data_IF_509887503395
#
_entry.id   IF_509887503395
#
_cell.length_a   1.000
_cell.length_b   1.000
_cell.length_c   1.000
_cell.angle_alpha   90.00
_cell.angle_beta   90.00
_cell.angle_gamma   90.00
#
_symmetry.space_group_name_H-M   'P 1'
#
loop_
_entity.id
_entity.type
_entity.pdbx_description
1 polymer ?
#
# COMPACT_ATOMS: atom_id res chain seq x y z
N UNK A 1 -2.80 -59.96 -48.11
CA UNK A 1 -1.88 -59.18 -48.05
C UNK A 1 -3.33 -58.14 -48.10
N UNK A 2 -4.19 -58.10 -47.31
CA UNK A 2 -4.82 -56.64 -47.28
C UNK A 2 -4.81 -55.57 -45.82
N UNK A 3 -4.31 -54.75 -46.13
CA UNK A 3 -3.82 -53.73 -44.82
C UNK A 3 -4.40 -52.89 -44.53
N UNK A 4 -5.31 -52.65 -42.80
CA UNK A 4 -6.51 -52.32 -42.28
C UNK A 4 -5.46 -50.96 -42.09
N UNK A 5 -5.76 -50.18 -42.93
CA UNK A 5 -5.04 -48.55 -42.67
C UNK A 5 -6.19 -48.00 -41.68
N UNK A 6 -5.26 -48.04 -40.30
CA UNK A 6 -5.97 -47.60 -38.96
C UNK A 6 -5.71 -46.15 -38.98
N UNK A 7 -7.26 -45.08 -39.30
CA UNK A 7 -7.38 -43.87 -39.02
C UNK A 7 -6.93 -43.56 -37.42
N UNK A 8 -6.43 -43.13 -36.66
CA UNK A 8 -5.87 -42.85 -35.63
C UNK A 8 -6.29 -41.17 -35.63
N UNK A 9 -7.27 -41.29 -35.47
CA UNK A 9 -7.82 -39.76 -35.18
C UNK A 9 -7.07 -38.61 -34.14
N UNK A 10 -6.14 -37.92 -34.77
CA UNK A 10 -5.55 -37.27 -33.67
C UNK A 10 -6.84 -35.65 -33.19
N UNK A 11 -7.19 -36.04 -31.90
CA UNK A 11 -8.40 -35.42 -31.29
C UNK A 11 -7.21 -34.53 -30.18
N UNK A 12 -7.03 -33.28 -31.45
CA UNK A 12 -6.02 -32.31 -30.56
C UNK A 12 -6.86 -31.67 -29.30
N UNK A 13 -6.94 -32.42 -28.20
CA UNK A 13 -7.76 -31.90 -27.28
C UNK A 13 -6.88 -30.16 -27.18
N UNK A 14 -8.20 -29.37 -27.47
CA UNK A 14 -7.55 -27.85 -27.40
C UNK A 14 -7.41 -27.97 -25.75
N UNK A 15 -6.26 -27.47 -25.42
CA UNK A 15 -6.52 -27.29 -23.49
C UNK A 15 -7.73 -26.01 -23.61
N UNK A 16 -8.67 -26.11 -23.01
CA UNK A 16 -9.82 -25.18 -22.68
C UNK A 16 -9.22 -24.00 -21.87
N UNK A 17 -9.10 -23.11 -22.39
CA UNK A 17 -8.46 -21.55 -21.91
C UNK A 17 -9.26 -21.04 -20.64
N UNK A 18 -8.82 -20.56 -19.62
CA UNK A 18 -9.11 -20.62 -18.15
C UNK A 18 -10.21 -19.34 -18.22
N UNK A 19 -11.59 -19.48 -18.48
CA UNK A 19 -12.79 -18.48 -18.38
C UNK A 19 -12.49 -17.89 -17.16
N UNK A 20 -12.49 -16.41 -17.51
CA UNK A 20 -11.83 -15.75 -16.54
C UNK A 20 -13.53 -14.56 -16.63
N UNK A 21 -14.50 -14.67 -17.06
CA UNK A 21 -15.44 -13.96 -17.27
C UNK A 21 -16.86 -14.44 -16.48
N UNK A 22 -17.36 -13.83 -15.42
CA UNK A 22 -18.78 -13.74 -15.16
C UNK A 22 -19.47 -13.28 -15.37
N UNK A 23 -20.67 -13.14 -16.12
CA UNK A 23 -21.35 -12.28 -16.26
C UNK A 23 -20.54 -11.04 -16.90
N UNK A 24 -20.71 -9.88 -17.01
CA UNK A 24 -20.23 -8.66 -16.95
C UNK A 24 -18.83 -8.64 -16.35
N UNK A 25 -18.28 -9.17 -15.42
CA UNK A 25 -16.95 -9.05 -14.46
C UNK A 25 -15.86 -9.42 -14.95
N UNK A 26 -15.16 -9.36 -15.56
CA UNK A 26 -13.44 -10.09 -15.52
C UNK A 26 -12.51 -10.56 -14.61
N UNK A 27 -12.22 -11.33 -14.21
CA UNK A 27 -11.57 -11.70 -12.81
C UNK A 27 -9.75 -11.58 -12.89
N UNK A 28 -8.97 -11.25 -12.70
CA UNK A 28 -7.70 -11.10 -12.75
C UNK A 28 -6.90 -12.48 -12.70
N UNK A 29 -6.17 -12.99 -13.85
CA UNK A 29 -5.44 -14.17 -13.76
C UNK A 29 -4.65 -14.15 -12.12
N UNK A 30 -4.52 -15.83 -11.97
CA UNK A 30 -5.04 -16.89 -12.09
C UNK A 30 -6.33 -17.28 -12.28
N UNK A 31 -7.16 -16.61 -11.69
CA UNK A 31 -8.54 -16.83 -11.01
C UNK A 31 -9.38 -16.71 -12.28
N UNK A 32 -10.67 -17.85 -12.29
CA UNK A 32 -11.57 -17.91 -13.29
C UNK A 32 -12.69 -19.04 -13.31
N UNK A 33 -13.31 -19.35 -13.85
CA UNK A 33 -14.69 -19.78 -13.62
C UNK A 33 -14.97 -21.24 -14.21
N UNK A 34 -13.42 -21.48 -15.18
CA UNK A 34 -13.30 -22.95 -15.75
C UNK A 34 -12.56 -23.50 -14.87
N UNK A 35 -12.60 -25.05 -14.75
CA UNK A 35 -11.92 -26.37 -14.34
C UNK A 35 -10.06 -26.02 -14.85
N UNK A 36 -10.31 -25.09 -16.01
CA UNK A 36 -8.74 -25.40 -16.06
C UNK A 36 -7.78 -24.11 -15.80
N UNK A 37 -8.69 -23.34 -14.52
CA UNK A 37 -7.96 -22.19 -13.83
C UNK A 37 -6.99 -22.55 -12.64
N UNK A 38 -6.33 -22.31 -12.43
CA UNK A 38 -5.25 -22.67 -11.01
C UNK A 38 -5.90 -22.19 -10.41
N UNK A 39 -6.88 -21.17 -9.98
CA UNK A 39 -7.39 -20.98 -8.70
C UNK A 39 -8.99 -21.03 -9.15
N UNK A 40 -9.58 -21.83 -8.76
CA UNK A 40 -11.29 -22.16 -9.21
C UNK A 40 -11.88 -21.19 -8.40
N UNK A 41 -12.89 -20.41 -9.23
CA UNK A 41 -14.21 -19.85 -9.00
C UNK A 41 -15.44 -20.02 -9.04
N UNK A 42 -16.51 -20.12 -8.16
CA UNK A 42 -17.96 -19.64 -8.32
C UNK A 42 -18.54 -18.67 -8.85
N UNK A 43 -19.29 -18.77 -10.19
CA UNK A 43 -20.10 -17.86 -10.84
C UNK A 43 -21.68 -17.83 -10.50
N UNK A 44 -21.98 -17.15 -9.79
CA UNK A 44 -23.64 -17.39 -9.79
C UNK A 44 -24.61 -15.80 -10.28
N UNK A 45 -25.42 -16.09 -11.21
CA UNK A 45 -25.86 -14.50 -11.24
C UNK A 45 -26.58 -14.19 -9.90
N UNK A 46 -26.83 -14.51 -9.30
CA UNK A 46 -28.13 -13.93 -8.17
C UNK A 46 -27.26 -13.64 -6.75
N UNK A 47 -25.91 -14.62 -6.66
CA UNK A 47 -24.87 -14.70 -5.38
C UNK A 47 -23.81 -13.62 -5.53
N UNK A 48 -23.64 -13.52 -6.95
CA UNK A 48 -22.22 -13.05 -7.26
C UNK A 48 -21.33 -14.17 -7.43
N UNK A 49 -19.86 -13.08 -7.42
CA UNK A 49 -18.78 -14.25 -7.33
C UNK A 49 -18.46 -15.06 -6.14
N UNK A 50 -17.93 -16.51 -5.72
CA UNK A 50 -17.75 -16.45 -4.30
C UNK A 50 -16.29 -17.68 -4.97
N UNK A 51 -16.01 -18.43 -3.56
CA UNK A 51 -14.62 -18.63 -3.90
C UNK A 51 -14.98 -19.82 -2.62
N UNK A 52 -14.86 -21.16 -2.84
CA UNK A 52 -15.28 -22.14 -1.88
C UNK A 52 -16.88 -22.06 -1.40
N UNK A 53 -17.55 -21.58 -1.50
CA UNK A 53 -19.37 -20.94 -0.98
C UNK A 53 -19.15 -19.96 0.03
N UNK A 54 -17.86 -19.35 -0.47
CA UNK A 54 -17.96 -17.69 0.70
C UNK A 54 -17.59 -16.53 -0.56
N UNK A 55 -18.82 -15.25 -0.42
CA UNK A 55 -18.72 -14.55 -1.08
C UNK A 55 -16.83 -13.53 -1.52
N UNK A 56 -16.91 -13.53 -2.46
CA UNK A 56 -15.59 -12.45 -2.86
C UNK A 56 -16.02 -11.23 -3.15
N UNK A 57 -15.06 -10.53 -2.19
CA UNK A 57 -15.34 -8.91 -1.52
C UNK A 57 -14.67 -8.42 -3.03
N UNK A 58 -13.27 -8.34 -2.78
CA UNK A 58 -12.30 -7.84 -4.02
C UNK A 58 -11.17 -8.37 -4.21
N UNK A 59 -10.22 -8.18 -5.08
CA UNK A 59 -8.96 -8.50 -5.30
C UNK A 59 -8.11 -7.14 -4.83
N UNK A 60 -6.79 -7.47 -4.06
CA UNK A 60 -6.49 -6.30 -3.60
C UNK A 60 -4.70 -6.21 -4.45
N UNK A 61 -3.58 -4.90 -4.34
CA UNK A 61 -2.69 -4.77 -4.97
C UNK A 61 -1.53 -5.91 -4.47
N UNK A 62 -1.96 -6.07 -3.55
CA UNK A 62 -0.33 -6.86 -2.83
C UNK A 62 -0.97 -8.28 -3.14
N UNK A 63 -0.91 -8.68 -4.63
CA UNK A 63 -1.41 -10.25 -4.98
C UNK A 63 -2.12 -10.89 -3.42
N UNK A 64 -3.22 -10.28 -3.17
CA UNK A 64 -4.25 -10.50 -2.08
C UNK A 64 -5.70 -10.87 -3.07
N UNK A 65 -6.55 -11.35 -2.23
CA UNK A 65 -8.32 -11.38 -1.96
C UNK A 65 -8.61 -10.81 -1.19
N UNK A 66 -9.71 -10.93 -0.86
CA UNK A 66 -11.02 -10.52 0.16
C UNK A 66 -11.95 -11.48 0.40
N UNK A 67 -12.59 -12.13 1.27
CA UNK A 67 -13.66 -12.95 1.07
C UNK A 67 -14.42 -12.58 2.27
N UNK A 68 -15.90 -12.79 2.16
CA UNK A 68 -16.29 -12.58 3.18
C UNK A 68 -17.15 -13.79 3.91
N UNK A 69 -16.54 -13.97 5.85
CA UNK A 69 -16.66 -15.17 6.08
C UNK A 69 -17.79 -14.30 7.55
N UNK A 70 -18.94 -14.19 6.94
CA UNK A 70 -20.26 -14.04 8.07
C UNK A 70 -20.20 -14.69 9.53
N UNK A 71 -20.65 -14.69 10.31
CA UNK A 71 -20.80 -15.12 11.34
C UNK A 71 -21.79 -16.25 11.04
N UNK A 72 -21.23 -17.38 11.57
CA UNK A 72 -22.38 -18.82 11.31
C UNK A 72 -21.94 -19.64 12.46
N UNK A 73 -23.10 -20.33 13.64
CA UNK A 73 -22.58 -20.64 14.71
C UNK A 73 -22.30 -22.55 14.59
N UNK A 74 -22.67 -22.94 12.76
CA UNK A 74 -22.72 -24.51 12.57
C UNK A 74 -21.62 -24.90 11.86
N UNK A 75 -20.90 -23.83 11.31
CA UNK A 75 -19.90 -24.13 10.56
C UNK A 75 -18.94 -25.02 10.74
N UNK A 76 -18.11 -25.73 10.95
CA UNK A 76 -17.32 -27.05 10.95
C UNK A 76 -16.07 -26.00 10.67
N UNK A 77 -15.14 -26.24 11.99
CA UNK A 77 -13.96 -25.48 11.38
C UNK A 77 -13.00 -26.35 9.99
N UNK A 78 -13.33 -27.52 9.30
CA UNK A 78 -12.81 -28.22 8.40
C UNK A 78 -13.34 -27.13 7.47
N UNK A 79 -13.92 -26.34 7.03
CA UNK A 79 -14.76 -25.30 6.35
C UNK A 79 -13.31 -24.54 6.07
N UNK A 80 -12.46 -24.00 6.78
CA UNK A 80 -11.32 -23.11 6.69
C UNK A 80 -9.89 -24.20 5.45
N UNK A 81 -10.00 -25.34 5.28
CA UNK A 81 -9.58 -26.29 4.54
C UNK A 81 -9.59 -25.37 3.36
N UNK A 82 -10.85 -24.98 2.53
CA UNK A 82 -10.58 -24.25 1.63
C UNK A 82 -9.99 -23.20 1.39
N UNK A 83 -9.50 -22.44 2.51
CA UNK A 83 -8.29 -21.35 2.10
C UNK A 83 -7.32 -21.87 2.51
N UNK A 84 -6.30 -23.07 2.33
CA UNK A 84 -5.60 -23.79 2.27
C UNK A 84 -5.26 -24.55 0.79
N UNK A 85 -4.14 -24.50 0.23
CA UNK A 85 -3.34 -24.81 -0.75
C UNK A 85 -2.32 -25.29 -1.62
N UNK A 86 -1.97 -25.27 -2.46
CA UNK A 86 -0.34 -25.14 -3.20
C UNK A 86 -0.81 -23.77 -3.79
N UNK A 87 -1.25 -23.29 -3.95
CA UNK A 87 -1.06 -21.58 -4.61
C UNK A 87 -1.96 -20.43 -3.49
N UNK A 88 -2.41 -20.84 -2.72
CA UNK A 88 -3.02 -19.71 -2.07
C UNK A 88 -3.23 -20.44 -0.35
N UNK A 89 -3.20 -18.92 0.69
CA UNK A 89 -3.49 -19.42 2.32
C UNK A 89 -3.45 -18.03 2.81
N UNK A 90 -4.17 -18.34 4.37
CA UNK A 90 -4.40 -17.15 4.60
C UNK A 90 -3.80 -16.49 5.12
N UNK A 91 -3.21 -14.95 5.24
CA UNK A 91 -2.24 -13.96 5.10
C UNK A 91 -2.11 -14.11 7.01
N UNK A 92 -1.29 -13.84 7.81
CA UNK A 92 -0.80 -13.88 9.06
C UNK A 92 -1.58 -12.27 9.69
N UNK A 93 -2.11 -11.75 8.58
CA UNK A 93 -3.14 -11.00 9.31
C UNK A 93 -4.84 -10.67 9.72
N UNK A 94 -4.85 -12.49 9.16
CA UNK A 94 -5.91 -13.15 9.87
C UNK A 94 -6.05 -13.51 10.98
N UNK A 95 -7.11 -13.10 12.02
CA UNK A 95 -7.55 -13.99 13.05
C UNK A 95 -8.92 -14.50 12.44
N UNK A 96 -9.18 -16.05 13.31
CA UNK A 96 -10.11 -16.93 13.25
C UNK A 96 -10.73 -16.75 14.54
N UNK A 97 -11.87 -17.10 14.32
CA UNK A 97 -12.78 -17.40 16.14
C UNK A 97 -12.94 -18.65 15.55
N UNK A 98 -12.97 -19.38 17.05
CA UNK A 98 -13.53 -21.00 16.91
C UNK A 98 -14.20 -20.56 17.91
N UNK A 99 -14.83 -22.09 18.16
CA UNK A 99 -15.55 -22.42 19.26
C UNK A 99 -15.81 -24.28 19.17
N UNK A 100 -16.26 -24.21 20.36
CA UNK A 100 -16.06 -25.87 20.97
C UNK A 100 -14.78 -26.36 21.15
N UNK A 101 -13.69 -25.76 22.03
CA UNK A 101 -12.39 -25.87 21.89
C UNK A 101 -12.41 -26.88 23.05
N UNK A 102 -11.12 -27.84 22.65
CA UNK A 102 -10.65 -28.29 24.62
C UNK A 102 -10.09 -27.04 25.18
N UNK A 103 -10.55 -27.82 26.55
CA UNK A 103 -10.19 -26.57 27.62
C UNK A 103 -8.80 -26.40 27.53
N UNK A 104 -7.62 -26.61 27.22
CA UNK A 104 -6.30 -26.56 26.81
C UNK A 104 -5.55 -25.81 25.91
N UNK A 105 -7.02 -25.40 24.97
CA UNK A 105 -6.55 -24.29 23.79
C UNK A 105 -6.95 -23.17 23.57
N UNK A 106 -7.61 -22.88 24.55
CA UNK A 106 -8.62 -21.86 25.20
C UNK A 106 -7.66 -20.70 25.01
N UNK A 107 -7.16 -19.95 24.12
CA UNK A 107 -6.28 -18.25 24.48
C UNK A 107 -7.38 -17.42 24.08
N UNK A 108 -7.36 -16.63 25.50
CA UNK A 108 -8.76 -15.14 25.07
C UNK A 108 -8.15 -14.20 24.10
N UNK A 109 -9.10 -14.11 23.63
CA UNK A 109 -9.20 -13.15 22.92
C UNK A 109 -9.41 -11.12 23.26
N UNK A 110 -8.04 -10.67 23.29
CA UNK A 110 -7.92 -9.77 23.67
C UNK A 110 -8.75 -8.94 22.90
N UNK A 111 -9.82 -8.61 22.93
CA UNK A 111 -10.82 -7.63 21.69
C UNK A 111 -11.48 -6.63 22.71
N UNK A 112 -11.53 -5.19 22.17
CA UNK A 112 -12.16 -4.44 22.91
C UNK A 112 -13.84 -5.23 23.30
N UNK A 113 -14.46 -4.89 24.08
CA UNK A 113 -15.45 -5.64 24.72
C UNK A 113 -17.11 -5.03 23.59
N UNK A 114 -16.50 -4.24 22.65
CA UNK A 114 -17.42 -3.46 21.48
C UNK A 114 -17.25 -4.13 20.48
N UNK A 115 -16.60 -4.40 19.62
CA UNK A 115 -16.45 -5.47 19.12
C UNK A 115 -16.74 -7.32 19.44
N UNK A 116 -16.39 -7.46 20.42
CA UNK A 116 -16.93 -8.99 21.14
C UNK A 116 -18.45 -9.16 20.73
N UNK A 117 -19.22 -7.69 21.51
CA UNK A 117 -20.60 -7.71 21.57
C UNK A 117 -21.14 -7.31 20.57
N UNK A 118 -20.95 -6.74 19.40
CA UNK A 118 -21.15 -6.79 17.71
C UNK A 118 -21.23 -8.46 17.36
N UNK A 119 -20.01 -9.36 17.66
CA UNK A 119 -20.07 -10.70 17.28
C UNK A 119 -20.59 -11.49 17.79
N UNK A 120 -21.12 -11.30 19.30
CA UNK A 120 -21.91 -12.17 19.67
C UNK A 120 -23.39 -12.39 19.61
N UNK A 121 -23.43 -10.76 19.38
CA UNK A 121 -24.74 -10.60 18.91
C UNK A 121 -26.27 -11.29 17.52
N UNK A 122 -24.85 -11.97 16.54
CA UNK A 122 -25.16 -13.03 15.83
C UNK A 122 -25.70 -14.28 16.21
N UNK A 123 -25.20 -15.11 17.54
CA UNK A 123 -25.50 -16.45 17.67
C UNK A 123 -25.77 -16.80 19.55
N UNK A 124 -26.17 -15.45 20.21
CA UNK A 124 -26.75 -15.39 21.17
C UNK A 124 -25.61 -16.10 22.10
N UNK A 125 -24.08 -15.47 22.05
CA UNK A 125 -22.99 -16.14 21.85
C UNK A 125 -22.61 -15.76 24.02
N UNK A 126 -21.87 -16.30 24.63
CA UNK A 126 -21.35 -16.07 26.14
C UNK A 126 -19.66 -16.15 25.51
N UNK A 127 -18.89 -15.29 26.00
CA UNK A 127 -17.98 -14.60 25.84
C UNK A 127 -16.71 -15.79 26.00
N UNK A 128 -17.17 -16.61 27.05
CA UNK A 128 -16.10 -17.45 27.78
C UNK A 128 -15.95 -18.81 26.85
N UNK A 129 -16.96 -19.04 25.60
CA UNK A 129 -16.62 -19.94 24.45
C UNK A 129 -16.33 -19.81 23.13
N UNK A 130 -15.60 -18.38 23.18
CA UNK A 130 -14.88 -17.97 22.31
C UNK A 130 -13.74 -17.76 22.14
N UNK A 131 -12.69 -18.75 20.95
CA UNK A 131 -11.08 -18.62 21.01
C UNK A 131 -10.83 -17.98 19.71
N UNK A 132 -9.89 -17.01 20.00
CA UNK A 132 -9.02 -16.70 18.74
C UNK A 132 -7.85 -17.69 18.12
N UNK A 133 -7.60 -17.82 17.20
CA UNK A 133 -6.79 -18.54 16.31
C UNK A 133 -5.94 -17.07 15.35
N UNK A 134 -4.70 -17.20 15.85
CA UNK A 134 -3.91 -16.26 15.25
C UNK A 134 -2.69 -16.71 14.77
N UNK A 135 -1.74 -16.21 13.94
CA UNK A 135 -0.27 -16.30 13.49
C UNK A 135 0.86 -15.86 14.95
N UNK A 136 1.44 -16.89 15.51
CA UNK A 136 2.20 -16.12 16.28
C UNK A 136 3.68 -16.46 16.20
N UNK A 137 3.67 -16.82 14.69
CA UNK A 137 5.00 -17.73 14.51
C UNK A 137 5.84 -16.87 13.55
N UNK A 138 5.49 -15.81 13.29
CA UNK A 138 5.67 -14.80 12.46
C UNK A 138 6.12 -15.50 10.79
N UNK A 139 5.49 -16.38 10.71
CA UNK A 139 5.46 -16.81 9.42
C UNK A 139 4.63 -15.69 8.70
N UNK A 140 4.62 -15.49 7.75
CA UNK A 140 3.87 -15.15 6.52
C UNK A 140 2.56 -15.14 6.16
N UNK A 141 2.28 -16.69 6.24
CA UNK A 141 0.90 -17.25 5.80
C UNK A 141 0.32 -18.11 7.08
N UNK A 142 -0.85 -18.09 7.61
CA UNK A 142 -1.09 -19.15 8.72
C UNK A 142 -1.31 -20.63 7.88
N UNK A 143 -0.68 -21.57 8.96
CA UNK A 143 -0.67 -23.18 8.57
C UNK A 143 -1.97 -23.94 8.79
N UNK A 144 -2.14 -24.79 7.99
CA UNK A 144 -3.73 -25.70 8.17
C UNK A 144 -3.22 -26.60 9.31
N UNK A 145 -2.48 -27.13 9.93
CA UNK A 145 -2.07 -28.11 11.16
C UNK A 145 -2.03 -27.28 12.21
N UNK A 146 -1.93 -25.84 12.08
CA UNK A 146 -1.94 -24.86 13.12
C UNK A 146 -3.60 -24.40 13.06
N UNK A 147 -4.82 -24.31 12.11
CA UNK A 147 -6.09 -23.88 12.74
C UNK A 147 -6.52 -25.41 12.69
N UNK A 148 -6.04 -26.38 12.46
CA UNK A 148 -6.78 -27.77 12.50
C UNK A 148 -6.54 -28.23 13.62
N UNK A 149 -5.08 -29.21 13.88
CA UNK A 149 -4.30 -29.91 14.94
C UNK A 149 -4.08 -29.69 16.53
N UNK A 150 -3.75 -27.97 16.21
CA UNK A 150 -3.38 -27.10 17.21
C UNK A 150 -4.43 -26.42 18.11
N UNK A 151 -5.42 -25.91 17.13
CA UNK A 151 -6.65 -25.13 17.57
C UNK A 151 -7.52 -26.12 18.31
N UNK A 152 -7.41 -27.10 18.29
CA UNK A 152 -8.92 -28.50 19.29
C UNK A 152 -10.24 -27.83 18.88
N UNK A 153 -10.51 -27.31 18.05
CA UNK A 153 -12.14 -26.31 18.24
C UNK A 153 -12.89 -27.27 17.12
N UNK A 154 -13.94 -27.12 17.19
CA UNK A 154 -15.11 -28.10 16.49
C UNK A 154 -15.68 -26.88 15.32
N UNK A 155 -16.09 -25.69 15.60
CA UNK A 155 -16.28 -24.82 14.89
C UNK A 155 -15.67 -23.57 14.30
N UNK A 156 -15.60 -23.09 13.49
CA UNK A 156 -15.39 -21.83 12.92
C UNK A 156 -16.48 -20.61 12.38
N UNK A 157 -16.46 -20.17 13.70
CA UNK A 157 -17.79 -18.79 13.77
C UNK A 157 -17.63 -17.76 13.14
N UNK A 158 -16.14 -16.61 13.06
CA UNK A 158 -16.24 -15.62 11.96
C UNK A 158 -14.89 -15.69 11.68
N UNK A 159 -14.05 -14.43 11.51
CA UNK A 159 -12.72 -14.30 10.75
C UNK A 159 -12.63 -12.68 11.32
N UNK A 160 -11.67 -12.03 11.58
CA UNK A 160 -11.29 -10.62 11.57
C UNK A 160 -9.64 -10.40 11.00
N UNK A 161 -9.89 -9.43 9.85
CA UNK A 161 -8.08 -8.74 9.36
C UNK A 161 -8.07 -7.62 9.90
N UNK A 162 -7.00 -7.92 10.64
CA UNK A 162 -5.69 -6.66 10.99
C UNK A 162 -5.74 -5.58 9.69
N UNK A 163 -6.03 -4.44 9.80
CA UNK A 163 -5.78 -3.18 8.97
C UNK A 163 -4.74 -2.48 9.78
N UNK A 164 -3.49 -2.33 9.38
CA UNK A 164 -2.77 -0.89 10.13
C UNK A 164 -3.13 0.04 9.25
N UNK A 165 -3.79 1.07 9.65
CA UNK A 165 -4.12 2.50 9.34
C UNK A 165 -3.13 2.82 9.59
N UNK A 166 -2.35 3.60 8.43
CA UNK A 166 -0.67 4.38 8.35
C UNK A 166 -0.73 5.53 8.53
N UNK A 167 -2.31 5.98 8.44
CA UNK A 167 -2.31 7.46 8.36
C UNK A 167 -2.84 8.04 9.41
N UNK A 168 -3.37 7.17 10.44
CA UNK A 168 -3.90 7.71 11.46
C UNK A 168 -3.60 7.20 12.44
N UNK A 169 -2.21 5.99 12.80
CA UNK A 169 -1.81 5.63 13.70
C UNK A 169 -2.43 4.59 14.37
N UNK A 170 -3.56 4.55 13.96
CA UNK A 170 -4.76 3.75 14.86
C UNK A 170 -4.75 2.06 13.90
N UNK A 171 -5.38 1.12 14.08
CA UNK A 171 -4.99 -0.31 13.87
C UNK A 171 -7.10 -1.00 13.66
N UNK A 172 -7.19 -0.36 12.08
CA UNK A 172 -8.63 -0.59 12.10
C UNK A 172 -8.88 -2.30 11.71
N UNK A 173 -10.09 -2.74 12.66
CA UNK A 173 -10.30 -4.12 12.53
C UNK A 173 -11.51 -4.37 11.65
N UNK A 174 -11.26 -5.31 10.44
CA UNK A 174 -12.51 -5.64 9.45
C UNK A 174 -13.15 -6.94 9.92
N UNK A 175 -13.99 -6.93 10.29
CA UNK A 175 -14.84 -8.42 11.16
C UNK A 175 -15.16 -8.80 9.99
N UNK A 176 -15.21 -10.55 10.13
CA UNK A 176 -15.96 -11.53 8.91
C UNK A 176 -15.56 -11.22 7.69
N UNK A 177 -14.29 -10.64 7.20
CA UNK A 177 -13.41 -10.46 6.49
C UNK A 177 -12.28 -11.39 6.51
N UNK A 178 -11.71 -11.71 5.84
CA UNK A 178 -10.34 -12.78 5.66
C UNK A 178 -9.70 -12.58 4.38
N UNK A 179 -8.11 -12.05 4.74
CA UNK A 179 -7.56 -11.84 3.27
C UNK A 179 -6.38 -12.97 3.02
N UNK A 180 -6.54 -13.85 1.94
CA UNK A 180 -5.72 -15.02 1.26
C UNK A 180 -4.83 -14.50 0.49
N UNK A 181 -3.98 -14.66 0.54
CA UNK A 181 -2.61 -14.48 -0.23
C UNK A 181 -2.45 -15.54 -1.41
N UNK A 182 -2.32 -15.42 -2.38
CA UNK A 182 -2.48 -16.27 -3.82
C UNK A 182 -0.70 -16.16 -4.56
N UNK A 183 -0.25 -17.13 -5.16
CA UNK A 183 0.56 -17.20 -6.06
C UNK A 183 0.56 -18.57 -7.12
N UNK A 184 1.75 -18.35 -8.00
CA UNK A 184 1.78 -19.45 -9.15
C UNK A 184 2.72 -20.51 -8.41
N UNK A 185 2.66 -21.70 -8.34
CA UNK A 185 3.98 -22.88 -8.24
C UNK A 185 4.72 -23.16 -9.33
N UNK A 186 6.06 -23.37 -9.33
CA UNK A 186 7.37 -24.00 -10.72
C UNK A 186 8.03 -23.19 -11.05
N UNK A 187 8.07 -22.89 -11.89
CA UNK A 187 9.38 -22.34 -13.06
C UNK A 187 8.52 -20.69 -13.07
N UNK A 188 8.99 -19.84 -13.19
CA UNK A 188 8.44 -18.46 -13.53
C UNK A 188 8.31 -18.58 -15.07
N UNK A 189 7.01 -17.96 -15.25
CA UNK A 189 6.20 -18.03 -16.88
C UNK A 189 5.53 -17.28 -16.83
N UNK A 190 6.48 -15.72 -17.22
CA UNK A 190 6.27 -14.53 -16.81
C UNK A 190 6.24 -13.69 -18.40
N UNK A 191 5.52 -13.05 -18.56
CA UNK A 191 4.99 -12.59 -19.75
C UNK A 191 6.19 -11.55 -20.43
N UNK A 192 6.63 -11.07 -21.28
CA UNK A 192 8.05 -10.46 -22.17
C UNK A 192 7.85 -9.27 -21.22
N UNK A 193 8.76 -8.19 -20.68
CA UNK A 193 8.85 -7.15 -20.21
C UNK A 193 7.64 -7.35 -18.39
N UNK A 194 8.17 -8.31 -18.14
CA UNK A 194 7.73 -9.06 -17.04
C UNK A 194 8.91 -9.11 -15.90
N UNK A 195 9.15 -9.14 -14.61
CA UNK A 195 10.01 -9.42 -13.48
C UNK A 195 9.54 -10.61 -12.76
N UNK A 196 10.44 -11.67 -12.56
CA UNK A 196 9.32 -13.09 -11.39
C UNK A 196 9.95 -12.36 -10.23
N UNK A 197 8.94 -12.08 -9.20
CA UNK A 197 9.59 -12.51 -7.60
C UNK A 197 9.23 -13.81 -7.24
N UNK A 198 10.05 -14.70 -6.65
CA UNK A 198 9.79 -16.00 -6.10
C UNK A 198 9.63 -15.45 -4.35
N UNK A 199 8.79 -16.13 -4.28
CA UNK A 199 8.08 -16.12 -2.61
C UNK A 199 9.23 -16.97 -1.43
N UNK A 200 8.83 -16.31 -0.52
CA UNK A 200 10.40 -16.30 0.45
C UNK A 200 9.90 -18.02 1.39
N UNK A 201 10.86 -18.41 1.95
CA UNK A 201 11.13 -20.21 2.63
C UNK A 201 9.95 -20.68 3.04
N UNK A 202 8.58 -19.92 3.59
CA UNK A 202 7.19 -20.67 4.04
C UNK A 202 6.59 -21.28 2.59
N UNK A 203 7.19 -20.77 1.32
CA UNK A 203 6.27 -21.49 0.53
C UNK A 203 7.28 -21.67 -0.44
N UNK A 204 7.59 -23.26 -1.12
CA UNK A 204 8.18 -24.20 -1.68
C UNK A 204 7.55 -23.74 -2.87
N UNK A 205 8.65 -22.77 -4.05
CA UNK A 205 8.53 -22.59 -5.28
C UNK A 205 7.12 -21.83 -6.10
N UNK A 206 6.52 -21.22 -4.96
CA UNK A 206 6.01 -19.94 -5.37
C UNK A 206 6.73 -18.93 -6.28
N UNK A 207 5.97 -18.20 -6.81
CA UNK A 207 6.07 -16.80 -7.80
C UNK A 207 5.04 -16.17 -8.27
N UNK A 208 5.81 -14.58 -8.35
CA UNK A 208 4.47 -14.01 -8.72
C UNK A 208 5.16 -13.47 -9.99
N UNK A 209 4.53 -12.86 -11.44
CA UNK A 209 5.36 -12.12 -12.05
C UNK A 209 4.49 -10.48 -12.27
N UNK A 210 5.06 -9.43 -12.42
CA UNK A 210 5.01 -7.80 -12.21
C UNK A 210 5.46 -7.44 -13.50
N UNK A 211 4.77 -6.72 -14.46
CA UNK A 211 5.35 -5.70 -15.19
C UNK A 211 6.56 -4.41 -15.36
N UNK A 212 7.54 -4.86 -15.64
CA UNK A 212 8.88 -3.85 -15.66
C UNK A 212 8.15 -2.46 -16.15
N UNK A 213 8.80 -1.32 -15.35
CA UNK A 213 8.62 0.24 -15.54
C UNK A 213 7.94 0.06 -17.02
N UNK A 214 6.68 0.95 -16.87
CA UNK A 214 6.53 2.19 -18.42
C UNK A 214 5.55 0.74 -19.18
N UNK A 215 5.08 -0.61 -18.37
CA UNK A 215 4.51 -1.80 -18.74
C UNK A 215 2.90 -1.78 -17.92
N UNK A 216 1.96 -2.12 -18.29
CA UNK A 216 0.62 -2.23 -17.20
C UNK A 216 0.05 -3.54 -18.02
N UNK A 217 0.09 -4.64 -16.90
CA UNK A 217 -0.77 -5.64 -17.27
C UNK A 217 -0.26 -6.69 -16.20
N UNK A 218 -0.96 -7.76 -16.03
CA UNK A 218 -0.98 -8.70 -14.92
C UNK A 218 0.50 -9.56 -14.69
N UNK A 219 1.16 -9.36 -15.68
CA UNK A 219 2.95 -9.59 -15.57
C UNK A 219 3.38 -11.46 -16.04
N UNK A 220 2.02 -12.24 -16.18
CA UNK A 220 1.74 -13.50 -16.16
C UNK A 220 2.04 -14.03 -18.25
N UNK A 221 2.43 -14.81 -18.53
CA UNK A 221 2.13 -15.14 -20.09
C UNK A 221 1.15 -15.73 -20.12
N UNK A 222 0.53 -16.24 -19.65
CA UNK A 222 -0.75 -17.09 -19.60
C UNK A 222 -2.27 -16.47 -19.21
N UNK A 223 -1.73 -14.92 -18.86
CA UNK A 223 -2.67 -14.33 -18.68
C UNK A 223 -2.85 -12.98 -19.43
N UNK A 224 -3.03 -11.62 -19.06
CA UNK A 224 -3.28 -10.79 -19.93
C UNK A 224 -1.93 -10.21 -20.23
N UNK A 225 -0.34 -10.54 -19.51
CA UNK A 225 0.67 -10.20 -20.36
C UNK A 225 1.09 -8.77 -19.95
N UNK A 226 1.94 -8.07 -20.30
CA UNK A 226 2.34 -7.13 -20.41
C UNK A 226 2.38 -6.10 -21.34
N UNK A 227 1.75 -4.90 -21.62
CA UNK A 227 1.64 -3.94 -22.75
C UNK A 227 2.19 -2.61 -22.49
N UNK A 228 2.59 -1.86 -23.17
CA UNK A 228 3.45 -0.68 -23.19
C UNK A 228 1.97 0.10 -22.53
N UNK A 229 2.07 0.71 -21.49
CA UNK A 229 1.39 1.41 -20.69
C UNK A 229 2.09 2.88 -21.18
N UNK A 230 0.88 3.46 -21.74
CA UNK A 230 1.00 4.92 -21.24
C UNK A 230 1.02 5.59 -20.00
N UNK A 231 2.35 5.54 -19.30
CA UNK A 231 2.29 6.12 -18.22
C UNK A 231 1.36 6.81 -18.18
N UNK A 232 0.56 7.69 -16.84
CA UNK A 232 0.09 9.27 -16.91
C UNK A 232 1.26 10.17 -17.25
N UNK A 233 1.48 10.40 -18.28
CA UNK A 233 2.90 10.98 -18.42
C UNK A 233 2.37 12.13 -16.75
N UNK A 234 2.94 12.50 -15.92
CA UNK A 234 3.29 13.71 -15.36
C UNK A 234 3.47 14.41 -16.43
N UNK A 235 2.13 15.55 -16.44
CA UNK A 235 2.23 16.07 -17.71
C UNK A 235 3.12 17.07 -16.71
N UNK A 236 4.61 16.90 -17.38
CA UNK A 236 5.84 17.93 -17.32
C UNK A 236 5.07 19.10 -17.80
N UNK A 237 4.86 20.67 -17.58
CA UNK A 237 3.86 21.31 -18.22
C UNK A 237 4.36 21.80 -19.24
N UNK A 238 3.59 21.69 -20.28
CA UNK A 238 3.88 21.77 -21.51
C UNK A 238 3.51 23.59 -21.27
N UNK A 239 4.94 24.42 -21.14
CA UNK A 239 4.61 25.92 -21.14
C UNK A 239 3.61 25.84 -22.30
N UNK A 240 2.74 26.06 -22.46
CA UNK A 240 2.19 27.17 -23.49
C UNK A 240 1.97 28.52 -23.81
N UNK A 241 3.68 28.86 -24.40
CA UNK A 241 3.11 30.44 -24.69
C UNK A 241 1.72 31.00 -24.87
N UNK A 242 1.03 31.22 -23.96
CA UNK A 242 0.10 32.38 -24.80
C UNK A 242 0.16 33.59 -23.26
N UNK A 243 0.88 34.25 -24.28
CA UNK A 243 0.47 35.79 -23.80
C UNK A 243 0.83 36.54 -24.87
N UNK A 244 -0.26 36.81 -25.55
CA UNK A 244 -0.23 37.68 -27.11
C UNK A 244 -1.35 38.20 -27.06
N UNK A 245 -2.27 39.56 -26.32
CA UNK A 245 -3.46 39.44 -26.35
C UNK A 245 -3.79 40.35 -25.08
N UNK A 246 -3.29 40.90 -23.87
CA UNK A 246 -3.65 42.13 -23.38
C UNK A 246 -3.86 43.49 -24.49
N UNK A 247 -5.30 43.59 -23.84
CA UNK A 247 -5.87 44.35 -24.89
C UNK A 247 -5.48 45.54 -24.93
N UNK A 248 -4.79 46.78 -25.42
CA UNK A 248 -4.76 48.14 -25.29
C UNK A 248 -5.33 49.17 -24.51
N UNK A 249 -6.89 48.34 -24.18
CA UNK A 249 -7.74 49.26 -23.24
C UNK A 249 -7.27 48.97 -21.58
N UNK A 250 -6.58 47.99 -21.81
CA UNK A 250 -6.40 47.44 -19.98
C UNK A 250 -5.20 48.64 -19.81
N UNK A 251 -4.38 49.02 -20.52
CA UNK A 251 -3.17 49.79 -20.50
C UNK A 251 -3.53 51.29 -20.27
N UNK A 252 -4.12 51.75 -21.13
CA UNK A 252 -4.74 52.64 -20.88
C UNK A 252 -5.92 53.23 -19.60
N UNK A 253 -6.87 52.03 -18.95
CA UNK A 253 -7.13 51.55 -17.41
C UNK A 253 -6.00 51.95 -16.36
N UNK A 254 -4.91 51.30 -16.79
CA UNK A 254 -3.51 51.53 -15.78
C UNK A 254 -3.18 53.01 -15.74
N UNK A 255 -3.06 53.50 -16.75
CA UNK A 255 -2.38 54.66 -16.61
C UNK A 255 -3.47 55.88 -15.98
N UNK A 256 -5.02 55.65 -16.33
CA UNK A 256 -5.67 56.75 -15.31
C UNK A 256 -5.82 56.01 -14.51
N UNK A 257 -5.57 55.18 -13.91
CA UNK A 257 -5.59 54.61 -11.82
C UNK A 257 -4.32 55.30 -11.82
N UNK A 258 -3.29 55.13 -12.40
CA UNK A 258 -2.09 56.04 -11.68
C UNK A 258 -1.96 57.32 -11.72
N UNK A 259 -2.64 57.71 -12.97
CA UNK A 259 -2.88 59.36 -12.93
C UNK A 259 -3.70 59.98 -11.73
N UNK A 260 -4.48 59.64 -11.55
CA UNK A 260 -5.82 59.36 -10.31
C UNK A 260 -4.82 59.47 -9.13
N UNK A 261 -4.08 57.82 -8.90
CA UNK A 261 -3.30 57.67 -7.92
C UNK A 261 -2.32 59.10 -7.35
N UNK A 262 -1.23 59.24 -8.30
CA UNK A 262 -0.51 60.22 -8.61
C UNK A 262 -1.07 62.09 -8.11
N UNK A 263 -2.35 62.61 -8.47
CA UNK A 263 -3.03 63.70 -8.28
C UNK A 263 -3.96 63.39 -6.63
N UNK A 264 -3.98 62.38 -6.13
CA UNK A 264 -4.09 61.64 -4.67
C UNK A 264 -3.01 62.07 -3.80
N UNK A 265 -2.18 61.42 -4.56
CA UNK A 265 -1.17 61.48 -3.52
C UNK A 265 -0.42 63.06 -3.32
N UNK A 266 -0.78 63.93 -3.96
CA UNK A 266 -0.87 65.11 -3.26
C UNK A 266 -1.93 65.72 -2.13
N UNK A 267 -2.77 65.20 -2.00
CA UNK A 267 -3.74 65.43 -0.88
C UNK A 267 -3.62 64.59 -0.01
N UNK A 268 -3.43 64.32 1.29
CA UNK A 268 -4.06 63.89 2.53
C UNK A 268 -3.38 62.66 2.35
N UNK A 269 -2.03 62.33 3.58
CA UNK A 269 -2.46 62.35 5.04
C UNK A 269 -3.05 60.70 5.35
N UNK A 270 -1.96 60.31 5.63
CA UNK A 270 -1.95 58.70 6.66
C UNK A 270 -2.80 57.54 6.68
N UNK A 271 -2.19 56.54 6.88
CA UNK A 271 -2.60 55.50 7.84
C UNK A 271 -3.46 54.13 6.73
N UNK A 272 -3.40 53.08 7.44
CA UNK A 272 -3.57 51.63 7.62
C UNK A 272 -3.78 50.45 6.60
N UNK A 273 -2.72 49.61 6.23
CA UNK A 273 -2.79 48.16 6.65
C UNK A 273 -4.47 47.47 5.60
N UNK A 274 -4.27 46.55 4.91
CA UNK A 274 -4.67 45.22 4.29
C UNK A 274 -3.77 43.94 4.09
N UNK A 275 -3.44 43.44 5.07
CA UNK A 275 -2.90 42.01 4.89
C UNK A 275 -3.41 41.27 3.17
N UNK A 276 -2.88 41.03 2.35
CA UNK A 276 -2.91 40.34 1.54
C UNK A 276 -2.45 39.21 1.42
N UNK A 277 -2.64 37.84 2.01
CA UNK A 277 -2.22 36.88 2.04
C UNK A 277 -2.65 36.31 0.39
N UNK A 278 -1.18 35.61 -0.84
CA UNK A 278 -1.55 34.85 -1.74
C UNK A 278 0.15 34.23 -1.85
N UNK A 279 -0.24 32.35 -1.95
CA UNK A 279 0.44 31.99 -2.82
C UNK A 279 2.45 31.83 -3.03
N UNK A 280 2.71 30.95 -1.50
CA UNK A 280 3.98 30.69 -1.24
C UNK A 280 4.01 29.38 -0.42
N UNK A 281 3.44 28.16 -0.93
CA UNK A 281 4.09 27.18 -0.39
C UNK A 281 4.79 26.30 -1.61
N UNK A 282 5.86 26.58 -1.90
CA UNK A 282 6.50 25.94 -2.80
C UNK A 282 7.82 26.31 -2.86
N UNK A 283 8.06 27.37 -2.43
CA UNK A 283 9.82 27.75 -2.70
C UNK A 283 10.17 27.65 -0.83
N UNK A 284 9.11 28.02 0.28
CA UNK A 284 9.75 27.58 1.44
C UNK A 284 10.45 26.60 1.95
N UNK A 285 9.84 25.38 1.29
CA UNK A 285 10.52 24.16 1.63
C UNK A 285 11.94 23.58 1.47
N UNK A 286 11.84 24.38 0.10
CA UNK A 286 13.47 23.25 0.03
C UNK A 286 14.79 24.23 0.32
N UNK A 287 13.93 25.48 0.70
CA UNK A 287 15.06 26.53 1.58
C UNK A 287 15.00 26.06 2.91
N UNK A 288 13.92 25.72 3.74
CA UNK A 288 13.99 25.27 5.12
C UNK A 288 14.83 23.61 4.94
N UNK A 289 14.87 22.58 3.94
CA UNK A 289 15.91 21.38 3.78
C UNK A 289 17.33 22.13 3.80
N UNK A 290 17.60 22.61 2.70
CA UNK A 290 19.04 22.94 2.57
C UNK A 290 19.90 23.63 3.80
N UNK A 291 18.90 24.74 4.48
CA UNK A 291 19.16 24.98 5.93
C UNK A 291 19.50 24.27 6.90
N UNK A 292 18.81 23.57 7.36
CA UNK A 292 18.77 21.78 8.17
C UNK A 292 19.61 21.41 8.06
N UNK A 293 20.44 20.90 6.33
CA UNK A 293 21.41 20.34 6.30
C UNK A 293 22.46 20.93 6.54
N UNK A 294 22.84 22.45 6.37
CA UNK A 294 24.00 23.08 6.11
C UNK A 294 24.45 22.99 7.93
N UNK A 295 23.17 23.08 8.98
CA UNK A 295 23.70 23.24 10.30
C UNK A 295 24.54 21.96 11.07
N UNK A 296 23.52 21.08 10.60
CA UNK A 296 24.09 19.55 10.74
C UNK A 296 25.23 19.44 10.38
N UNK A 297 25.40 19.50 8.85
CA UNK A 297 27.12 19.17 8.35
C UNK A 297 28.06 20.23 8.88
N UNK A 298 27.85 21.48 9.70
CA UNK A 298 28.52 22.26 9.96
C UNK A 298 28.55 22.21 11.47
N UNK A 299 28.09 21.06 11.94
CA UNK A 299 27.73 21.10 13.92
C UNK A 299 26.86 21.99 14.45
N UNK A 300 26.50 23.09 13.68
CA UNK A 300 25.82 23.81 14.57
C UNK A 300 23.83 23.74 14.87
N UNK A 301 23.79 22.05 15.43
CA UNK A 301 22.40 21.66 15.54
C UNK A 301 21.74 22.50 16.34
N UNK A 302 22.77 22.94 17.52
CA UNK A 302 22.55 23.61 18.79
C UNK A 302 21.11 25.38 18.43
N UNK A 303 21.81 25.59 17.19
CA UNK A 303 20.72 27.00 16.05
C UNK A 303 19.66 26.37 15.80
N UNK A 304 19.76 25.11 15.71
CA UNK A 304 18.27 24.32 14.97
C UNK A 304 17.55 24.26 16.04
N UNK A 305 17.77 24.09 17.90
CA UNK A 305 16.39 23.98 18.52
C UNK A 305 15.88 25.00 18.84
N UNK A 306 13.93 24.87 18.82
CA UNK A 306 13.40 25.63 18.82
C UNK A 306 13.78 26.33 20.45
N UNK A 307 13.06 27.63 20.62
CA UNK A 307 13.34 27.98 22.25
C UNK A 307 12.42 27.02 23.42
N UNK A 308 11.50 26.54 22.94
CA UNK A 308 10.70 26.19 23.54
C UNK A 308 11.13 24.71 24.55
N UNK A 309 12.30 24.04 23.40
CA UNK A 309 13.14 22.79 24.24
C UNK A 309 13.55 23.53 24.84
N UNK A 310 14.36 24.05 24.71
CA UNK A 310 15.39 24.69 25.96
C UNK A 310 16.20 23.40 26.79
N UNK A 311 15.02 23.15 28.01
CA UNK A 311 15.81 22.48 28.50
C UNK A 311 15.45 20.93 27.86
N UNK A 312 15.41 20.16 26.72
CA UNK A 312 15.63 19.12 26.33
C UNK A 312 17.21 18.99 26.30
N UNK A 313 17.54 17.24 26.56
CA UNK A 313 18.85 17.14 25.87
C UNK A 313 19.14 17.51 24.62
N UNK A 314 20.34 17.84 24.34
CA UNK A 314 21.06 17.98 22.85
C UNK A 314 21.01 16.84 22.24
N UNK A 315 21.03 15.88 22.75
CA UNK A 315 21.83 14.23 21.90
C UNK A 315 20.33 14.04 21.24
N UNK A 316 18.84 14.03 22.16
CA UNK A 316 18.00 13.71 21.59
C UNK A 316 17.48 14.36 20.70
N UNK A 317 17.37 15.69 20.71
CA UNK A 317 17.16 16.57 19.70
C UNK A 317 18.29 16.55 17.95
N UNK A 318 19.23 16.10 18.38
CA UNK A 318 20.20 16.01 17.67
C UNK A 318 19.71 14.66 16.78
N UNK A 319 19.50 13.77 17.65
CA UNK A 319 19.19 12.21 16.89
C UNK A 319 17.97 12.78 16.19
N UNK A 320 17.00 13.34 16.55
CA UNK A 320 15.29 13.11 15.57
C UNK A 320 16.12 14.76 14.64
N UNK A 321 16.49 15.24 14.72
CA UNK A 321 16.56 15.98 13.49
C UNK A 321 17.62 15.20 12.34
N UNK A 322 18.28 14.40 12.90
CA UNK A 322 19.14 13.56 12.06
C UNK A 322 18.31 12.46 11.15
N UNK A 323 17.17 11.67 12.00
CA UNK A 323 16.47 10.80 11.86
C UNK A 323 15.44 11.38 10.31
N UNK A 324 14.97 13.20 11.26
CA UNK A 324 14.02 13.50 10.69
C UNK A 324 14.84 13.93 8.99
N UNK A 325 16.28 14.03 8.63
CA UNK A 325 16.96 14.29 7.31
C UNK A 325 17.14 12.92 6.52
N UNK A 326 16.74 11.39 7.35
CA UNK A 326 16.61 10.29 6.28
C UNK A 326 15.30 10.07 6.48
N UNK A 327 15.04 10.23 7.10
CA UNK A 327 13.01 10.35 5.87
C UNK A 327 12.81 10.84 4.84
N UNK A 328 13.31 12.27 4.56
CA UNK A 328 13.00 13.03 3.79
C UNK A 328 14.07 13.34 2.66
N UNK A 329 14.90 12.10 2.53
CA UNK A 329 15.87 12.01 1.10
C UNK A 329 14.85 11.50 0.14
N UNK A 330 15.59 12.77 -0.63
CA UNK A 330 14.83 12.78 -2.70
C UNK A 330 14.76 11.43 -2.65
N UNK A 331 15.73 10.36 -2.76
CA UNK A 331 15.72 8.89 -3.34
C UNK A 331 14.98 7.91 -2.17
N UNK A 332 13.99 7.14 -3.03
CA UNK A 332 13.16 6.41 -1.82
C UNK A 332 14.23 5.24 -1.24
N UNK A 333 15.17 4.75 -2.06
CA UNK A 333 15.77 3.86 -1.05
C UNK A 333 16.92 3.86 -0.32
N UNK A 334 16.96 5.25 -0.50
CA UNK A 334 17.94 5.57 1.38
C UNK A 334 16.89 6.37 2.42
N UNK A 335 16.10 6.14 2.39
CA UNK A 335 14.75 6.54 3.32
C UNK A 335 14.63 4.97 4.08
N UNK A 336 15.10 5.00 5.27
CA UNK A 336 14.83 4.37 6.14
C UNK A 336 12.88 3.61 6.29
N UNK A 337 12.36 2.54 6.48
CA UNK A 337 11.06 1.69 6.88
C UNK A 337 10.86 2.56 7.69
N UNK A 338 9.71 2.37 8.39
CA UNK A 338 9.03 2.86 8.98
C UNK A 338 9.13 2.20 10.87
N UNK A 339 9.60 0.77 10.18
CA UNK A 339 10.05 0.02 11.08
C UNK A 339 11.48 0.23 11.73
N UNK A 340 12.23 0.34 10.98
CA UNK A 340 14.01 1.44 11.74
C UNK A 340 13.80 2.60 12.34
N UNK A 341 12.55 3.44 11.92
CA UNK A 341 12.55 4.61 12.12
C UNK A 341 12.00 4.87 13.95
N UNK A 342 11.50 3.56 13.49
CA UNK A 342 10.84 3.28 15.28
C UNK A 342 11.77 2.95 16.33
N UNK A 343 12.54 1.87 16.02
CA UNK A 343 14.10 1.35 16.53
C UNK A 343 14.80 2.66 16.55
N UNK A 344 15.51 3.60 15.54
CA UNK A 344 15.71 4.47 15.87
C UNK A 344 14.99 5.75 16.95
N UNK A 345 13.89 5.92 16.87
CA UNK A 345 13.17 6.66 17.92
C UNK A 345 13.51 5.95 19.55
N UNK A 346 13.46 4.93 19.21
CA UNK A 346 13.13 4.29 20.60
C UNK A 346 14.11 4.19 21.55
N UNK A 347 15.20 4.99 21.49
CA UNK A 347 16.32 4.84 22.88
C UNK A 347 17.31 3.67 22.38
N UNK A 348 16.58 2.67 21.75
CA UNK A 348 17.43 1.08 21.78
C UNK A 348 18.61 1.33 20.78
N UNK A 349 18.84 2.05 20.03
CA UNK A 349 19.69 2.56 18.83
C UNK A 349 20.78 3.26 19.56
N UNK A 350 21.68 3.00 19.99
CA UNK A 350 23.21 4.16 19.63
C UNK A 350 24.02 4.00 18.32
N UNK A 351 23.66 3.56 17.09
CA UNK A 351 24.40 4.11 15.87
C UNK A 351 23.27 4.55 14.91
N UNK A 352 22.78 5.86 14.71
CA UNK A 352 22.49 6.09 12.98
C UNK A 352 23.17 5.90 12.22
N UNK A 353 22.69 5.48 10.92
CA UNK A 353 23.47 5.36 9.68
C UNK A 353 23.90 6.91 9.30
N UNK A 354 25.39 6.80 9.06
CA UNK A 354 25.69 7.95 8.54
C UNK A 354 24.86 8.25 7.43
N UNK A 355 25.01 10.19 7.14
CA UNK A 355 23.96 10.32 6.11
C UNK A 355 24.83 10.55 4.79
N UNK A 356 24.51 10.30 4.10
CA UNK A 356 25.17 10.22 2.64
C UNK A 356 25.02 11.77 2.59
N UNK A 357 26.41 11.88 1.54
CA UNK A 357 26.67 13.35 1.38
C UNK A 357 25.53 13.93 0.25
N UNK A 358 25.14 15.03 0.72
CA UNK A 358 24.24 16.21 -0.44
C UNK A 358 24.78 15.57 -1.65
N UNK A 359 23.84 14.59 -2.51
CA UNK A 359 23.41 14.65 -4.31
C UNK A 359 22.47 15.56 -4.52
N UNK A 360 22.96 17.18 -4.26
CA UNK A 360 21.68 17.96 -4.74
C UNK A 360 21.46 17.53 -5.94
N UNK A 361 20.42 17.84 -6.87
CA UNK A 361 20.38 17.63 -8.21
C UNK A 361 20.86 18.62 -9.16
N UNK A 362 21.90 18.40 -10.32
CA UNK A 362 22.39 19.26 -10.69
C UNK A 362 21.75 20.39 -11.04
N UNK A 363 20.03 20.34 -11.13
CA UNK A 363 19.19 21.61 -11.74
C UNK A 363 18.93 22.23 -10.50
N UNK A 364 19.47 22.31 -9.50
CA UNK A 364 19.61 23.35 -8.58
C UNK A 364 20.89 23.98 -7.46
N UNK A 365 22.17 23.56 -8.46
CA UNK A 365 23.52 24.19 -8.48
C UNK A 365 22.73 25.64 -9.47
N UNK A 366 22.89 25.99 -10.35
CA UNK A 366 22.40 26.99 -11.49
C UNK A 366 21.56 28.18 -10.71
N UNK A 367 20.87 27.73 -9.37
CA UNK A 367 19.85 28.76 -8.91
C UNK A 367 21.25 29.33 -7.98
N UNK A 368 21.87 29.03 -7.33
CA UNK A 368 22.86 29.32 -6.06
C UNK A 368 24.05 30.41 -7.10
N UNK A 369 24.71 29.73 -7.85
CA UNK A 369 25.65 30.60 -8.81
C UNK A 369 25.42 31.85 -9.45
N UNK A 370 23.93 32.21 -9.50
CA UNK A 370 23.38 33.40 -10.22
C UNK A 370 23.12 34.33 -9.09
N UNK A 371 23.90 34.57 -8.23
CA UNK A 371 23.51 35.50 -6.73
C UNK A 371 24.91 36.05 -6.25
N UNK A 372 26.17 36.25 -7.27
CA UNK A 372 27.39 36.35 -7.01
C UNK A 372 27.77 37.45 -7.52
N UNK A 373 27.15 37.74 -8.82
CA UNK A 373 27.68 39.07 -10.04
C UNK A 373 26.94 40.25 -9.67
N UNK A 374 26.97 40.96 -8.57
CA UNK A 374 26.59 42.74 -8.59
C UNK A 374 26.73 42.91 -7.29
N UNK A 375 28.02 42.61 -6.75
CA UNK A 375 28.69 44.14 -6.33
C UNK A 375 30.10 44.00 -5.65
N UNK A 376 31.26 44.46 -6.66
CA UNK A 376 32.29 45.40 -6.27
C UNK A 376 32.69 45.71 -7.87
#
# INVERSE_FOLDING_TARGET
MLQIILFLSLIAASVASCNRTCDKTTVPYPFGFSPSCSIPLSCNSTSGISFSGFPLQNFTANNTFLLNISANCTRPVTSASAFFSTNYALTHRNGLFLRDCAPSATTPCLLPTMVVSQMLSACGLREDNLTCFFNNTGNMYLTEDGVFNRSLCGDLFTSILYEPDVAAGQTVLALGIVEIGWWMTGNCHCAANASCTRIGSDVKDGYWCKCDEGFIGDGFADGDGCRRGTLPMKVGSRWLPTVAGVSAACIMAVIAVIGIWLWGWKTNGSTSTTHEEASTCSLEDAHAYSRVWEHVEGGEIDQLKDPVLEDVCTEEVTKCIQIGLLCVQEDPIKRPNMEAVNVLLSGYSTTIPALPPLQLPVSMVSIISGSQESNS
#
